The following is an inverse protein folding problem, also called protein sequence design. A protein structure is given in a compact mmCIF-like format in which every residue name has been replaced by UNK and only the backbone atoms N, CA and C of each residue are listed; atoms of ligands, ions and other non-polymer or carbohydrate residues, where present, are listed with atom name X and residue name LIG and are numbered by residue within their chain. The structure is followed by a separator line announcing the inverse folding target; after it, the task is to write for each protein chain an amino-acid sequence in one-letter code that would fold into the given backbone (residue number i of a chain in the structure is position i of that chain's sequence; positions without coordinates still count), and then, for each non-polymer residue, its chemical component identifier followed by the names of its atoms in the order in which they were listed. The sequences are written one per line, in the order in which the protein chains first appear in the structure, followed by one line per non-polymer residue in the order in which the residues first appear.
data_IF_255238437697
#
_entry.id   IF_255238437697
#
_cell.length_a   1.000
_cell.length_b   1.000
_cell.length_c   1.000
_cell.angle_alpha   90.00
_cell.angle_beta   90.00
_cell.angle_gamma   90.00
#
_symmetry.space_group_name_H-M   'P 1'
#
loop_
_entity.id
_entity.type
_entity.pdbx_description
1 polymer ?
#
# COMPACT_ATOMS: atom_id res chain seq x y z
N UNK A 1 8.63 9.92 -5.01
CA UNK A 1 7.17 9.56 -5.24
C UNK A 1 5.98 10.61 -4.21
N UNK A 2 5.78 10.64 -3.26
CA UNK A 2 5.95 11.89 -2.13
C UNK A 2 6.25 13.43 -2.39
N UNK A 3 7.30 13.39 -2.34
CA UNK A 3 8.07 14.65 -2.55
C UNK A 3 8.25 14.96 -3.92
N UNK A 4 7.36 14.31 -4.70
CA UNK A 4 7.35 14.62 -6.63
C UNK A 4 8.87 14.29 -7.38
N UNK A 5 9.74 14.23 -6.47
CA UNK A 5 11.05 13.26 -7.18
C UNK A 5 11.09 12.20 -8.10
N UNK A 6 11.32 11.97 -9.03
CA UNK A 6 12.08 10.99 -10.14
C UNK A 6 12.42 9.99 -9.34
N UNK A 7 12.23 8.48 -9.65
CA UNK A 7 12.00 7.52 -9.52
C UNK A 7 13.21 6.94 -10.48
N UNK A 8 14.50 6.53 -10.67
CA UNK A 8 15.40 5.80 -11.51
C UNK A 8 14.09 4.22 -12.04
N UNK A 9 13.49 3.97 -11.33
CA UNK A 9 13.17 2.55 -11.98
C UNK A 9 11.69 2.78 -11.34
N UNK A 10 11.01 2.78 -11.85
CA UNK A 10 9.29 2.94 -11.97
C UNK A 10 8.90 1.11 -11.69
N UNK A 11 8.99 0.80 -11.22
CA UNK A 11 8.64 -0.59 -10.89
C UNK A 11 7.24 -0.76 -10.06
N UNK A 12 7.38 -0.64 -9.39
CA UNK A 12 5.97 -0.17 -8.27
C UNK A 12 4.63 0.73 -8.86
N UNK A 13 3.66 -0.04 -9.34
CA UNK A 13 2.65 0.35 -10.39
C UNK A 13 1.63 1.53 -8.96
N UNK A 14 1.17 2.48 -9.65
CA UNK A 14 0.04 3.05 -8.52
C UNK A 14 -0.93 3.04 -8.98
N UNK A 15 -1.84 2.07 -7.99
CA UNK A 15 -3.40 1.41 -8.33
C UNK A 15 -4.34 1.68 -7.21
N UNK A 16 -5.72 1.98 -7.35
CA UNK A 16 -6.26 2.16 -6.44
C UNK A 16 -6.74 0.54 -6.02
N UNK A 17 -5.89 0.37 -4.59
CA UNK A 17 -5.41 -1.09 -4.17
C UNK A 17 -6.81 -1.66 -3.21
N UNK A 18 -7.74 -0.79 -2.95
CA UNK A 18 -9.41 -1.08 -2.15
C UNK A 18 -10.39 -1.78 -3.23
N UNK A 19 -9.72 -1.06 -4.69
CA UNK A 19 -11.04 -1.50 -5.05
C UNK A 19 -10.68 -2.76 -5.89
N UNK A 20 -9.20 -3.45 -5.30
CA UNK A 20 -9.77 -5.05 -6.25
C UNK A 20 -9.50 -6.00 -5.13
N UNK A 21 -10.13 -7.37 -5.70
CA UNK A 21 -9.61 -8.14 -4.28
C UNK A 21 -8.57 -8.76 -4.87
N UNK A 22 -7.79 -9.68 -3.57
CA UNK A 22 -6.66 -9.83 -3.22
C UNK A 22 -5.76 -10.84 -4.47
N UNK A 23 -6.57 -11.82 -4.87
CA UNK A 23 -6.45 -12.66 -5.94
C UNK A 23 -6.49 -11.69 -7.36
N UNK A 24 -6.72 -10.79 -7.39
CA UNK A 24 -6.64 -9.54 -8.60
C UNK A 24 -5.07 -8.75 -8.83
N UNK A 25 -5.20 -8.93 -7.41
CA UNK A 25 -3.70 -7.53 -7.19
C UNK A 25 -2.38 -8.32 -7.97
N UNK A 26 -1.89 -9.72 -8.33
CA UNK A 26 -0.68 -10.12 -9.14
C UNK A 26 -0.80 -9.34 -10.36
N UNK A 27 -2.12 -9.55 -10.80
CA UNK A 27 -1.94 -9.22 -12.09
C UNK A 27 -1.78 -7.96 -12.67
N UNK A 28 -2.12 -6.75 -11.74
CA UNK A 28 -2.02 -5.58 -11.64
C UNK A 28 -0.33 -4.55 -11.21
N UNK A 29 0.23 -6.43 -11.35
CA UNK A 29 2.16 -5.75 -10.64
C UNK A 29 3.00 -5.19 -12.13
N UNK A 30 3.79 -4.99 -12.11
CA UNK A 30 4.63 -4.70 -13.26
C UNK A 30 5.43 -6.01 -13.63
N UNK A 31 5.61 -6.51 -12.28
CA UNK A 31 6.29 -8.43 -12.47
C UNK A 31 5.54 -9.05 -11.82
N UNK A 32 3.95 -9.65 -12.70
CA UNK A 32 3.43 -10.61 -12.01
C UNK A 32 4.02 -11.91 -11.50
N UNK A 33 4.95 -12.65 -12.65
CA UNK A 33 5.25 -13.64 -12.70
C UNK A 33 6.94 -14.30 -11.94
N UNK A 34 7.58 -12.48 -11.44
CA UNK A 34 8.85 -12.64 -10.87
C UNK A 34 8.90 -13.20 -9.63
N UNK A 35 8.06 -12.69 -8.50
CA UNK A 35 8.04 -13.14 -6.94
C UNK A 35 7.06 -13.24 -6.61
N UNK A 36 6.74 -13.92 -5.31
CA UNK A 36 5.46 -14.11 -4.78
C UNK A 36 4.81 -12.95 -4.03
N UNK A 37 5.37 -12.26 -3.70
CA UNK A 37 5.21 -10.77 -3.75
C UNK A 37 4.89 -9.59 -4.41
N UNK A 38 4.16 -8.43 -4.09
CA UNK A 38 3.69 -7.47 -5.31
C UNK A 38 3.76 -6.39 -3.92
N UNK A 39 4.35 -5.15 -5.02
CA UNK A 39 4.59 -3.84 -4.06
C UNK A 39 3.83 -3.29 -5.19
N UNK A 40 2.71 -1.99 -4.53
CA UNK A 40 2.17 -1.15 -4.98
C UNK A 40 1.76 0.21 -4.09
N UNK A 41 1.56 1.21 -4.92
CA UNK A 41 1.59 2.42 -4.38
C UNK A 41 -0.18 3.00 -4.25
N UNK A 42 -0.61 3.31 -2.94
CA UNK A 42 -2.07 3.16 -3.24
C UNK A 42 -2.27 4.52 -2.92
N UNK A 43 -3.14 5.53 -3.29
CA UNK A 43 -3.53 6.60 -2.58
C UNK A 43 -4.51 6.09 -1.08
N UNK A 44 -4.07 6.86 0.02
CA UNK A 44 -5.04 5.85 1.21
C UNK A 44 -6.71 6.73 1.26
N UNK A 45 -7.62 5.65 1.13
CA UNK A 45 -8.67 6.26 0.72
C UNK A 45 -9.64 6.51 2.30
N UNK A 46 -9.82 7.27 2.38
CA UNK A 46 -11.16 7.60 4.08
C UNK A 46 -12.05 7.31 4.11
N UNK A 47 -12.93 6.67 4.81
CA UNK A 47 -14.04 5.66 5.14
C UNK A 47 -14.97 7.35 5.04
N UNK A 48 -14.69 8.10 5.67
CA UNK A 48 -15.65 8.87 6.14
C UNK A 48 -14.81 10.56 6.13
N UNK A 49 -15.29 11.46 5.12
CA UNK A 49 -15.04 12.54 4.66
C UNK A 49 -13.58 13.52 6.24
N UNK A 50 -13.91 13.29 7.29
CA UNK A 50 -13.67 13.91 8.11
C UNK A 50 -12.72 12.80 8.78
N UNK A 51 -12.76 11.76 8.71
CA UNK A 51 -12.54 10.49 9.50
C UNK A 51 -10.84 10.25 9.10
N UNK A 52 -9.82 9.61 9.84
CA UNK A 52 -8.55 9.26 9.91
C UNK A 52 -8.78 7.80 9.53
N UNK A 53 -10.03 6.88 9.16
CA UNK A 53 -10.57 5.91 9.02
C UNK A 53 -10.09 5.55 7.61
N UNK A 54 -9.08 4.66 7.21
CA UNK A 54 -9.31 4.36 5.70
C UNK A 54 -10.34 3.28 5.88
N UNK A 55 -10.57 3.24 4.20
CA UNK A 55 -11.48 2.56 3.95
C UNK A 55 -10.53 1.47 3.16
N UNK A 56 -11.62 0.19 3.43
CA UNK A 56 -10.32 -1.43 3.59
C UNK A 56 -11.77 -1.89 2.71
N UNK A 57 -12.58 -1.99 2.04
CA UNK A 57 -13.47 -2.56 2.10
C UNK A 57 -13.09 -3.24 0.60
N UNK A 58 -13.60 -4.29 0.00
CA UNK A 58 -13.10 -4.77 -1.04
C UNK A 58 -14.61 -5.32 -1.79
N UNK A 59 -14.30 -5.75 -3.35
CA UNK A 59 -16.11 -6.19 -3.65
C UNK A 59 -16.47 -7.50 -2.81
N UNK A 60 -15.92 -8.64 -2.73
CA UNK A 60 -15.78 -9.71 -2.05
C UNK A 60 -15.68 -9.61 -0.60
N UNK A 61 -14.83 -8.61 -0.13
CA UNK A 61 -14.19 -8.66 1.52
C UNK A 61 -13.95 -7.50 2.20
N UNK A 62 -13.20 -7.48 2.91
CA UNK A 62 -12.21 -6.11 3.70
C UNK A 62 -10.99 -6.74 3.91
N UNK A 63 -9.49 -6.06 4.45
CA UNK A 63 -8.62 -6.05 4.28
C UNK A 63 -9.12 -5.67 6.35
N UNK A 64 -8.57 -6.65 6.97
CA UNK A 64 -8.62 -6.69 8.29
C UNK A 64 -6.92 -6.60 8.97
N UNK A 65 -6.88 -5.35 9.73
CA UNK A 65 -5.58 -5.25 10.61
C UNK A 65 -4.97 -6.32 11.68
N UNK A 66 -4.22 -6.59 11.09
CA UNK A 66 -3.88 -7.56 12.15
C UNK A 66 -2.25 -7.00 12.82
N UNK A 67 -1.80 -7.75 14.16
CA UNK A 67 -0.79 -6.92 14.75
C UNK A 67 -1.21 -5.97 15.64
N UNK A 68 0.72 -5.35 16.20
CA UNK A 68 0.62 -3.73 16.36
C UNK A 68 1.67 -3.18 15.28
N UNK A 69 1.36 -2.01 15.07
CA UNK A 69 2.59 -0.86 14.26
C UNK A 69 3.28 -0.85 14.48
N UNK A 70 4.36 -1.27 13.59
CA UNK A 70 5.69 -1.42 13.82
C UNK A 70 6.59 -0.13 13.44
N UNK A 71 7.58 0.92 14.19
CA UNK A 71 8.24 2.15 13.35
C UNK A 71 8.90 1.49 12.27
N UNK A 72 8.67 2.61 11.46
CA UNK A 72 10.22 1.99 10.47
C UNK A 72 11.04 3.31 10.72
N UNK A 73 12.57 3.35 10.62
CA UNK A 73 13.68 4.26 11.27
C UNK A 73 14.46 3.68 10.14
N UNK A 74 15.19 4.99 9.02
CA UNK A 74 16.22 5.05 8.12
C UNK A 74 17.64 6.03 8.73
N UNK A 75 18.97 5.20 8.27
CA UNK A 75 20.25 5.73 9.01
C UNK A 75 20.16 6.60 10.18
N UNK A 76 19.42 7.80 10.74
CA UNK A 76 19.84 8.42 11.20
C UNK A 76 18.41 8.79 13.13
N UNK A 77 17.71 7.47 13.23
CA UNK A 77 17.44 6.84 14.08
C UNK A 77 16.01 7.50 14.33
N UNK A 78 15.84 8.47 13.17
CA UNK A 78 14.25 9.24 13.08
C UNK A 78 13.50 8.04 12.24
N UNK A 79 12.05 8.60 12.95
CA UNK A 79 10.79 7.61 11.98
C UNK A 79 10.67 7.93 11.22
N UNK A 80 10.96 7.23 9.81
CA UNK A 80 9.95 7.54 8.40
C UNK A 80 8.86 7.45 8.29
N UNK A 81 8.28 6.71 8.83
CA UNK A 81 7.15 5.70 8.60
C UNK A 81 6.97 4.47 9.78
N UNK A 82 5.73 4.14 9.31
CA UNK A 82 5.06 3.01 10.23
C UNK A 82 4.48 1.79 9.49
N UNK A 83 4.96 0.46 9.39
CA UNK A 83 4.16 -0.78 8.85
C UNK A 83 3.01 -1.21 9.40
N UNK A 84 2.21 -1.66 9.01
CA UNK A 84 0.53 -2.34 9.52
C UNK A 84 0.78 -3.29 8.68
N UNK A 85 0.22 -4.68 9.45
CA UNK A 85 0.27 -5.78 8.90
C UNK A 85 -1.50 -5.93 9.06
#
# INVERSE_FOLDING_TARGET
KVEGLEIELEVIPVIDLYSFDPWELPDKSFLPNRDMEWFFFCSRDKKYPNGFRTNRGTKAGYWKATGKDRKITCRLSSTIGYRKT
#
